data_IF_106729768072
#
_entry.id   IF_106729768072
#
_cell.length_a   1.000
_cell.length_b   1.000
_cell.length_c   1.000
_cell.angle_alpha   90.00
_cell.angle_beta   90.00
_cell.angle_gamma   90.00
#
_symmetry.space_group_name_H-M   'P 1'
#
loop_
_entity.id
_entity.type
_entity.pdbx_description
1 polymer ?
#
# COMPACT_ATOMS: atom_id res chain seq x y z
N UNK A 1 12.73 -4.62 4.20
CA UNK A 1 11.71 -5.64 3.50
C UNK A 1 10.61 -4.61 3.40
N UNK A 2 9.41 -5.18 2.33
CA UNK A 2 8.64 -4.95 1.91
C UNK A 2 7.48 -4.55 2.53
N UNK A 3 7.21 -3.60 3.18
CA UNK A 3 6.16 -3.11 3.85
C UNK A 3 4.68 -3.01 3.22
N UNK A 4 3.28 -3.86 3.99
CA UNK A 4 1.89 -3.71 3.52
C UNK A 4 1.16 -3.08 4.59
N UNK A 5 0.27 -2.02 3.92
CA UNK A 5 -0.97 -1.43 4.51
C UNK A 5 -1.93 -1.35 3.63
N UNK A 6 -3.64 -1.44 4.63
CA UNK A 6 -4.34 -2.07 4.16
C UNK A 6 -4.98 0.10 4.81
N UNK A 7 -5.41 0.67 4.34
CA UNK A 7 -5.93 2.02 4.52
C UNK A 7 -6.90 2.27 3.60
N UNK A 8 -7.85 3.05 4.39
CA UNK A 8 -9.48 3.20 4.24
C UNK A 8 -9.69 4.74 3.72
N UNK A 9 -9.91 5.63 3.05
CA UNK A 9 -10.57 6.91 2.83
C UNK A 9 -12.10 7.30 3.59
N UNK A 10 -12.12 8.62 3.60
CA UNK A 10 -13.38 8.84 4.43
C UNK A 10 -14.44 8.56 3.63
N UNK A 11 -14.51 8.79 2.18
CA UNK A 11 -15.18 7.69 1.53
C UNK A 11 -15.84 6.07 1.29
N UNK A 12 -14.87 5.15 2.46
CA UNK A 12 -14.99 3.97 2.45
C UNK A 12 -14.23 3.52 1.50
N UNK A 13 -14.00 4.00 0.46
CA UNK A 13 -12.32 3.47 -0.49
C UNK A 13 -11.61 2.99 0.03
N UNK A 14 -11.12 1.37 -0.29
CA UNK A 14 -10.07 0.50 0.19
C UNK A 14 -9.17 0.97 -0.23
N UNK A 15 -7.54 1.45 -0.03
CA UNK A 15 -6.38 1.31 -0.59
C UNK A 15 -5.48 0.61 0.23
N UNK A 16 -4.71 -0.46 -0.86
CA UNK A 16 -3.92 -1.31 -0.33
C UNK A 16 -2.46 -0.72 -0.60
N UNK A 17 -1.61 -0.24 0.05
CA UNK A 17 -0.22 0.57 -0.07
C UNK A 17 1.18 -0.41 -0.04
N UNK A 18 1.82 -0.31 -0.31
CA UNK A 18 3.36 -0.67 -0.41
C UNK A 18 4.66 0.07 -0.39
N UNK A 19 5.31 -0.21 0.37
CA UNK A 19 6.42 0.80 0.46
C UNK A 19 7.41 -0.04 1.33
N UNK A 20 8.77 0.75 1.07
CA UNK A 20 10.16 -0.24 1.80
C UNK A 20 9.80 0.26 3.23
N UNK A 21 9.13 1.21 4.18
CA UNK A 21 9.23 1.24 5.20
C UNK A 21 7.62 1.09 5.76
N UNK A 22 7.57 1.37 7.29
CA UNK A 22 5.97 1.93 7.45
C UNK A 22 5.98 3.32 8.07
N UNK A 23 7.11 3.93 7.75
CA UNK A 23 7.39 5.40 8.07
C UNK A 23 6.73 6.30 6.80
N UNK A 24 7.06 5.52 5.34
CA UNK A 24 6.80 5.85 4.07
C UNK A 24 4.86 5.62 4.03
N UNK A 25 4.87 4.92 4.52
CA UNK A 25 3.26 4.36 4.35
C UNK A 25 2.59 5.65 5.46
N UNK A 26 3.03 5.22 6.40
CA UNK A 26 2.82 6.70 7.56
C UNK A 26 2.34 8.09 7.28
N UNK A 27 3.73 8.33 6.36
CA UNK A 27 3.68 9.93 6.09
C UNK A 27 2.40 10.08 4.43
N UNK A 28 2.42 9.14 3.86
CA UNK A 28 1.59 8.88 3.14
C UNK A 28 -0.34 9.04 3.57
N UNK A 29 -0.49 8.10 4.67
CA UNK A 29 -1.57 7.66 4.75
C UNK A 29 -2.14 9.59 5.61
N UNK A 30 -1.02 9.93 6.11
CA UNK A 30 -1.80 11.56 6.94
C UNK A 30 -1.53 12.57 5.98
N UNK A 31 -0.70 12.79 4.82
CA UNK A 31 -0.88 13.71 3.70
C UNK A 31 -2.06 13.29 3.09
N UNK A 32 -2.70 12.33 2.67
CA UNK A 32 -3.70 11.49 2.32
C UNK A 32 -5.15 11.53 3.12
N UNK A 33 -4.47 11.93 4.17
CA UNK A 33 -5.98 11.55 5.43
C UNK A 33 -6.85 10.37 5.05
N UNK A 34 -5.75 9.32 5.09
CA UNK A 34 -5.91 7.74 5.12
C UNK A 34 -6.37 7.38 6.55
N UNK A 35 -7.20 6.62 6.89
CA UNK A 35 -6.65 5.68 8.21
C UNK A 35 -6.43 4.64 7.74
N UNK A 36 -5.17 3.75 8.44
CA UNK A 36 -4.66 2.83 8.18
C UNK A 36 -5.30 1.54 9.23
N UNK A 37 -5.97 0.91 8.60
CA UNK A 37 -6.78 -0.40 8.96
C UNK A 37 -6.22 -1.41 9.25
N UNK A 38 -5.33 -1.92 8.54
CA UNK A 38 -4.42 -3.41 9.03
C UNK A 38 -2.91 -2.94 8.17
N UNK A 39 -1.95 -3.63 8.92
CA UNK A 39 -0.90 -3.97 8.39
C UNK A 39 -0.26 -5.44 8.28
N UNK A 40 -0.96 -6.09 6.74
CA UNK A 40 -0.54 -7.83 6.89
C UNK A 40 0.86 -7.67 7.10
N UNK A 41 1.11 -9.05 7.23
CA UNK A 41 2.61 -9.69 7.56
C UNK A 41 2.87 -10.55 6.04
N UNK A 42 1.69 -10.76 5.57
CA UNK A 42 1.52 -11.75 4.30
C UNK A 42 0.78 -11.27 3.82
N UNK A 43 0.86 -11.42 2.38
CA UNK A 43 -0.30 -10.50 1.19
C UNK A 43 -1.55 -11.95 1.13
N UNK A 44 -2.31 -11.80 0.83
CA UNK A 44 -3.48 -12.69 0.99
C UNK A 44 -3.58 -12.45 -1.30
N UNK A 45 -3.84 -13.42 -1.13
CA UNK A 45 -4.17 -13.76 -2.61
C UNK A 45 -5.30 -12.95 -3.31
N UNK A 46 -5.82 -13.35 -2.72
CA UNK A 46 -7.39 -11.43 -2.68
C UNK A 46 -6.75 -10.60 -2.61
N UNK A 47 -6.03 -9.73 -1.65
CA UNK A 47 -5.50 -8.87 -1.30
C UNK A 47 -4.26 -8.24 -3.23
N UNK A 48 -4.22 -9.34 -3.55
CA UNK A 48 -3.47 -9.45 -4.91
C UNK A 48 -4.30 -8.31 -6.08
N UNK A 49 -5.03 -9.05 -6.21
CA UNK A 49 -6.56 -8.44 -7.18
C UNK A 49 -6.74 -7.73 -6.97
N UNK A 50 -6.57 -6.35 -5.71
CA UNK A 50 -7.50 -4.80 -5.38
C UNK A 50 -5.96 -3.72 -6.02
N UNK A 51 -4.80 -4.70 -6.39
CA UNK A 51 -4.20 -3.40 -7.33
C UNK A 51 -3.03 -2.79 -6.12
N UNK A 52 -2.33 -2.88 -5.75
CA UNK A 52 -1.29 -2.23 -4.66
C UNK A 52 -0.72 -0.97 -5.59
N UNK A 53 -0.84 0.40 -4.87
CA UNK A 53 -0.39 1.36 -4.89
C UNK A 53 1.29 1.77 -4.36
N UNK A 54 1.98 2.09 -4.95
CA UNK A 54 3.61 2.30 -4.63
C UNK A 54 3.12 3.58 -3.75
N UNK A 55 4.21 3.40 -2.65
CA UNK A 55 3.97 4.88 -1.89
C UNK A 55 5.60 5.11 -1.71
N UNK A 56 6.58 4.43 -1.20
CA UNK A 56 8.06 4.83 -1.30
C UNK A 56 8.45 5.79 -2.17
N UNK A 57 9.54 6.29 -1.26
CA UNK A 57 10.14 6.94 -2.17
C UNK A 57 11.59 6.75 -3.50
N UNK A 58 12.01 5.34 -3.13
CA UNK A 58 12.70 5.34 -4.30
C UNK A 58 11.72 4.81 -5.83
N UNK A 59 11.78 5.05 -7.18
CA UNK A 59 11.25 4.49 -8.46
C UNK A 59 10.32 3.40 -7.78
N UNK A 60 9.21 3.15 -8.51
CA UNK A 60 8.43 1.88 -8.07
C UNK A 60 9.40 0.50 -8.57
N UNK A 61 9.38 -0.33 -8.27
CA UNK A 61 10.05 -1.52 -8.57
C UNK A 61 9.09 -1.40 -9.98
N UNK A 62 10.30 -2.63 -10.79
CA UNK A 62 9.83 -2.67 -12.27
C UNK A 62 8.94 -3.69 -12.17
N UNK A 63 7.54 -3.45 -12.65
CA UNK A 63 6.96 -4.51 -12.65
C UNK A 63 7.30 -5.53 -13.92
N UNK A 64 7.04 -6.60 -13.97
CA UNK A 64 7.18 -7.98 -14.98
C UNK A 64 6.08 -7.73 -15.94
N UNK A 65 6.55 -7.20 -16.91
CA UNK A 65 5.27 -7.24 -17.97
C UNK A 65 5.16 -8.87 -18.40
N UNK A 66 4.30 -9.49 -17.62
CA UNK A 66 3.85 -10.71 -18.19
C UNK A 66 3.05 -10.59 -19.88
N UNK A 67 3.91 -11.23 -20.85
CA UNK A 67 3.84 -10.11 -21.91
C UNK A 67 2.85 -11.92 -22.84
#
# INVERSE_FOLDING_TARGET
MTEFAKAIDRTKVLHYLVADTNEEIDSYCEEKKLEVVNRPKYVDPIMVCHHFIWVGKRPRPAQWKIA
#
